data_IF_236939288738
#
_entry.id   IF_236939288738
#
_cell.length_a   1.000
_cell.length_b   1.000
_cell.length_c   1.000
_cell.angle_alpha   90.00
_cell.angle_beta   90.00
_cell.angle_gamma   90.00
#
_symmetry.space_group_name_H-M   'P 1'
#
loop_
_entity.id
_entity.type
_entity.pdbx_description
1 polymer ?
#
# COMPACT_ATOMS: atom_id res chain seq x y z
N UNK A 1 -9.08 -8.74 18.51
CA UNK A 1 -8.14 -7.89 18.48
C UNK A 1 -9.41 -6.70 18.86
N UNK A 2 -8.43 -5.84 20.31
CA UNK A 2 -9.54 -4.56 20.33
C UNK A 2 -9.31 -3.49 18.94
N UNK A 3 -10.95 -3.24 18.71
CA UNK A 3 -11.07 -2.01 17.70
C UNK A 3 -11.33 -0.69 18.42
N UNK A 4 -10.24 -0.10 18.59
CA UNK A 4 -10.94 1.46 19.55
C UNK A 4 -11.77 2.03 18.39
N UNK A 5 -12.83 2.74 18.89
CA UNK A 5 -13.65 3.54 18.27
C UNK A 5 -13.70 4.82 18.85
N UNK A 6 -13.55 5.80 18.30
CA UNK A 6 -13.60 7.22 18.62
C UNK A 6 -15.47 7.09 19.26
N UNK A 7 -15.10 8.19 20.47
CA UNK A 7 -16.63 7.85 21.01
C UNK A 7 -17.88 8.79 20.49
N UNK A 8 -17.71 9.29 19.15
CA UNK A 8 -18.12 10.11 18.31
C UNK A 8 -19.04 9.65 17.33
N UNK A 9 -17.99 7.87 16.78
CA UNK A 9 -18.73 7.04 15.82
C UNK A 9 -19.09 6.10 16.51
N UNK A 10 -20.36 6.04 15.95
CA UNK A 10 -21.03 4.69 15.59
C UNK A 10 -20.57 3.78 14.46
N UNK A 11 -20.39 2.57 14.80
CA UNK A 11 -20.02 1.01 13.93
C UNK A 11 -20.60 0.56 14.38
N UNK A 12 -20.97 -0.08 13.09
CA UNK A 12 -21.62 -1.89 13.03
C UNK A 12 -21.04 -2.45 11.89
N UNK A 13 -21.27 -4.08 12.22
CA UNK A 13 -20.99 -4.45 10.88
C UNK A 13 -22.77 -4.78 9.82
N UNK A 14 -22.33 -4.97 8.68
CA UNK A 14 -23.11 -5.34 8.02
C UNK A 14 -23.58 -6.56 7.89
N UNK A 15 -24.99 -6.85 7.92
CA UNK A 15 -26.16 -8.27 8.20
C UNK A 15 -25.33 -9.08 7.26
N UNK A 16 -25.25 -10.30 7.77
CA UNK A 16 -25.25 -11.84 6.77
C UNK A 16 -25.51 -11.68 5.79
N UNK A 17 -24.74 -11.53 4.61
CA UNK A 17 -25.13 -11.68 3.03
C UNK A 17 -25.28 -10.12 2.48
N UNK A 18 -25.40 -9.35 3.36
CA UNK A 18 -24.98 -7.97 2.69
C UNK A 18 -23.55 -7.56 2.36
N UNK A 19 -23.82 -6.77 0.71
CA UNK A 19 -22.40 -6.29 0.65
C UNK A 19 -22.73 -4.59 0.93
N UNK A 20 -20.93 -3.90 1.05
CA UNK A 20 -21.26 -2.79 0.93
C UNK A 20 -21.65 -1.54 -0.37
N UNK A 21 -21.09 -2.88 -1.27
CA UNK A 21 -22.00 -2.22 -2.62
C UNK A 21 -23.34 -2.40 -2.79
N UNK A 22 -23.93 -2.90 -2.17
CA UNK A 22 -25.48 -2.90 -1.97
C UNK A 22 -26.19 -2.05 -1.67
N UNK A 23 -25.13 -1.81 -0.22
CA UNK A 23 -25.75 -0.94 0.74
C UNK A 23 -25.25 0.05 0.29
N UNK A 24 -24.41 0.71 -0.49
CA UNK A 24 -24.13 1.91 -1.63
C UNK A 24 -25.36 2.11 -2.50
N UNK A 25 -25.50 1.06 -3.01
CA UNK A 25 -26.67 1.25 -4.18
C UNK A 25 -28.37 1.74 -4.06
N UNK A 26 -28.11 0.99 -2.70
CA UNK A 26 -29.72 1.37 -1.72
C UNK A 26 -29.81 2.69 -1.23
N UNK A 27 -28.36 3.58 -1.05
CA UNK A 27 -28.37 4.66 -0.22
C UNK A 27 -28.06 4.73 1.54
N UNK A 28 -28.40 3.40 1.92
CA UNK A 28 -27.88 2.91 3.26
C UNK A 28 -26.14 3.40 3.68
N UNK A 29 -25.51 3.72 2.83
CA UNK A 29 -24.16 4.13 3.20
C UNK A 29 -23.97 5.31 1.71
N UNK A 30 -23.38 6.23 2.24
CA UNK A 30 -23.00 7.43 1.29
C UNK A 30 -21.82 7.27 0.79
N UNK A 31 -20.82 6.36 0.90
CA UNK A 31 -19.24 6.50 0.54
C UNK A 31 -18.96 5.03 1.43
N UNK A 32 -18.11 4.47 0.00
CA UNK A 32 -17.53 3.63 0.51
C UNK A 32 -15.89 3.45 0.40
N UNK A 33 -15.12 2.70 1.41
CA UNK A 33 -13.74 2.51 1.21
C UNK A 33 -13.34 0.80 1.24
N UNK A 34 -13.17 0.50 -0.24
CA UNK A 34 -12.82 -0.89 -0.33
C UNK A 34 -11.54 -1.20 -1.02
N UNK A 35 -10.83 -2.30 -0.80
CA UNK A 35 -9.56 -2.90 -1.32
C UNK A 35 -10.01 -3.13 -2.71
N UNK A 36 -10.77 -3.75 -3.03
CA UNK A 36 -11.77 -4.37 -4.25
C UNK A 36 -12.66 -2.88 -4.81
N UNK A 37 -12.40 -3.64 -6.33
CA UNK A 37 -13.25 -2.05 -6.96
C UNK A 37 -14.62 -2.36 -6.94
N UNK A 38 -15.45 -2.21 -6.21
CA UNK A 38 -17.06 -2.47 -6.38
C UNK A 38 -17.57 -3.11 -7.87
N UNK A 39 -18.64 -3.87 -7.37
CA UNK A 39 -18.95 -4.77 -8.72
C UNK A 39 -19.61 -3.56 -9.65
N UNK A 40 -20.40 -2.55 -9.16
CA UNK A 40 -21.52 -1.58 -9.50
C UNK A 40 -20.06 -0.53 -10.61
N UNK A 41 -19.03 -0.35 -10.10
CA UNK A 41 -17.94 0.74 -10.44
C UNK A 41 -17.58 -0.03 -11.93
N UNK A 42 -17.22 -1.25 -11.77
CA UNK A 42 -17.12 -2.05 -13.08
C UNK A 42 -17.71 -2.48 -14.23
N UNK A 43 -19.18 -2.53 -13.43
CA UNK A 43 -20.46 -2.88 -14.26
C UNK A 43 -20.97 -1.13 -15.40
N UNK A 44 -19.91 -0.01 -14.66
CA UNK A 44 -20.31 1.29 -15.16
C UNK A 44 -21.99 1.77 -14.88
N UNK A 45 -22.61 1.16 -13.31
CA UNK A 45 -23.63 2.03 -12.91
C UNK A 45 -23.66 3.10 -12.92
N UNK A 46 -24.38 3.98 -13.45
CA UNK A 46 -24.06 5.52 -12.46
C UNK A 46 -24.60 5.84 -11.77
N UNK A 47 -25.14 5.30 -11.11
CA UNK A 47 -25.60 5.72 -9.23
C UNK A 47 -23.90 5.42 -8.47
N UNK A 48 -23.23 5.15 -8.66
CA UNK A 48 -21.65 4.93 -8.16
C UNK A 48 -20.65 5.41 -8.76
N UNK A 49 -20.00 6.14 -8.70
CA UNK A 49 -18.37 6.86 -8.67
C UNK A 49 -17.20 6.63 -8.15
N UNK A 50 -16.26 6.76 -8.38
CA UNK A 50 -15.12 7.02 -7.20
C UNK A 50 -15.09 8.28 -7.22
N UNK A 51 -14.67 8.66 -5.49
CA UNK A 51 -14.43 10.03 -5.54
C UNK A 51 -14.03 10.98 -5.86
N UNK A 52 -12.86 10.79 -6.33
CA UNK A 52 -12.18 11.38 -7.54
C UNK A 52 -11.66 10.59 -8.77
N UNK A 53 -12.76 11.35 -9.61
CA UNK A 53 -12.63 10.49 -11.19
C UNK A 53 -11.68 10.72 -11.68
N UNK A 54 -10.80 11.20 -11.46
CA UNK A 54 -8.83 11.87 -12.27
C UNK A 54 -7.97 11.46 -10.78
N UNK A 55 -8.38 10.15 -10.01
CA UNK A 55 -7.73 9.64 -9.38
C UNK A 55 -6.28 9.29 -9.69
N UNK A 56 -5.93 9.22 -10.74
CA UNK A 56 -4.56 9.03 -11.22
C UNK A 56 -3.95 10.57 -11.13
N UNK A 57 -3.96 11.30 -11.26
CA UNK A 57 -3.60 12.63 -11.58
C UNK A 57 -3.71 12.89 -9.95
N UNK A 58 -4.50 12.67 -8.81
CA UNK A 58 -4.60 12.92 -7.78
C UNK A 58 -3.42 12.30 -6.65
N UNK A 59 -3.36 11.11 -7.45
CA UNK A 59 -2.53 9.90 -6.41
C UNK A 59 -0.73 10.51 -7.16
N UNK A 60 -0.70 10.60 -8.36
CA UNK A 60 0.60 11.19 -8.86
C UNK A 60 0.99 12.69 -8.36
N UNK A 61 -0.20 13.63 -7.71
CA UNK A 61 -0.01 14.80 -7.29
C UNK A 61 0.45 14.68 -5.85
N UNK A 62 -0.26 13.33 -5.06
CA UNK A 62 -0.27 12.98 -3.59
C UNK A 62 1.38 12.91 -3.44
N UNK A 63 1.87 11.57 -4.36
CA UNK A 63 3.36 11.39 -4.51
C UNK A 63 4.26 12.40 -5.11
N UNK A 64 4.43 13.36 -5.66
CA UNK A 64 5.09 14.92 -5.87
C UNK A 64 5.16 15.78 -4.61
N UNK A 65 3.55 15.75 -3.81
CA UNK A 65 4.04 16.41 -2.71
C UNK A 65 4.42 15.85 -1.26
N UNK A 66 4.69 14.50 -1.42
CA UNK A 66 4.56 13.63 0.10
C UNK A 66 6.22 12.98 -0.44
N UNK A 67 6.59 12.61 -1.81
CA UNK A 67 7.26 11.61 -1.93
C UNK A 67 7.03 9.89 -1.09
N UNK A 68 5.76 10.04 -0.84
CA UNK A 68 5.11 8.85 -0.05
C UNK A 68 4.46 8.05 -1.48
N UNK A 69 4.93 6.79 -2.02
CA UNK A 69 4.60 5.81 -2.94
C UNK A 69 3.57 4.92 -1.85
N UNK A 70 2.58 4.42 -1.59
CA UNK A 70 2.25 3.75 -0.58
C UNK A 70 2.54 2.08 -0.11
N UNK A 71 2.79 1.59 0.78
CA UNK A 71 3.04 0.33 1.46
C UNK A 71 2.51 -0.27 1.96
N UNK A 72 2.15 -1.18 1.03
CA UNK A 72 1.05 -2.69 1.13
C UNK A 72 1.43 -3.34 2.26
N UNK A 73 2.66 -3.77 2.38
CA UNK A 73 2.58 -4.71 3.48
C UNK A 73 4.10 -5.34 4.34
N UNK A 74 4.25 -5.42 5.49
CA UNK A 74 5.27 -5.68 6.21
C UNK A 74 5.61 -7.02 6.41
N UNK A 75 6.85 -7.51 6.41
CA UNK A 75 7.38 -8.84 7.34
C UNK A 75 7.25 -8.79 8.44
N UNK A 76 7.24 -9.45 9.63
CA UNK A 76 7.35 -9.55 10.72
C UNK A 76 7.34 -11.07 11.34
N UNK A 77 8.86 -10.92 11.99
CA UNK A 77 9.13 -12.27 12.69
C UNK A 77 9.00 -12.28 14.28
N UNK A 78 8.49 -13.07 14.52
CA UNK A 78 8.40 -13.38 16.30
C UNK A 78 9.94 -13.11 16.86
N UNK A 79 9.50 -12.13 17.76
CA UNK A 79 10.71 -11.49 18.73
C UNK A 79 11.71 -13.29 19.39
N UNK A 80 10.37 -14.11 19.89
CA UNK A 80 11.61 -15.26 20.59
C UNK A 80 12.03 -16.03 19.37
N UNK A 81 11.46 -16.56 18.50
CA UNK A 81 12.02 -17.21 17.19
C UNK A 81 13.56 -16.14 16.33
N UNK A 82 13.44 -14.81 16.53
CA UNK A 82 14.76 -13.92 16.03
C UNK A 82 16.00 -14.34 17.25
N UNK A 83 15.03 -14.80 18.07
CA UNK A 83 16.72 -14.44 19.78
C UNK A 83 17.15 -15.86 19.28
N UNK A 84 16.35 -16.89 18.99
CA UNK A 84 16.91 -17.71 18.92
C UNK A 84 17.77 -18.46 17.41
N UNK A 85 17.15 -17.64 16.63
CA UNK A 85 17.81 -18.19 14.45
C UNK A 85 17.99 -16.04 14.28
N UNK A 86 19.29 -15.47 15.32
CA UNK A 86 19.27 -14.23 15.00
C UNK A 86 19.91 -13.71 12.67
N UNK A 87 19.83 -14.82 12.46
CA UNK A 87 20.35 -14.56 11.11
C UNK A 87 18.93 -14.57 9.97
N UNK A 88 17.91 -15.09 10.93
CA UNK A 88 16.75 -15.10 9.47
C UNK A 88 16.31 -13.97 8.89
N UNK A 89 16.44 -12.41 9.58
CA UNK A 89 15.97 -11.89 9.56
C UNK A 89 16.94 -11.12 8.13
N UNK A 90 17.69 -11.01 7.76
CA UNK A 90 18.66 -11.26 6.93
C UNK A 90 18.85 -11.91 5.87
N UNK A 91 18.48 -12.99 6.37
CA UNK A 91 18.14 -14.06 5.14
C UNK A 91 16.93 -13.88 4.69
N UNK A 92 16.03 -13.59 5.08
CA UNK A 92 14.73 -13.48 4.79
C UNK A 92 14.66 -12.44 4.10
N UNK A 93 14.79 -10.59 4.44
CA UNK A 93 15.14 -9.86 3.56
C UNK A 93 15.47 -9.75 1.97
N UNK A 94 16.86 -10.62 2.40
CA UNK A 94 17.49 -11.13 1.16
C UNK A 94 17.49 -11.69 0.13
N UNK A 95 16.33 -12.85 0.69
CA UNK A 95 15.77 -13.50 -0.59
C UNK A 95 14.36 -12.49 -1.17
N UNK A 96 13.66 -11.86 -0.24
CA UNK A 96 12.74 -10.98 -0.94
C UNK A 96 12.99 -10.41 -1.83
N UNK A 97 14.01 -9.46 -0.87
CA UNK A 97 15.15 -8.53 -2.11
C UNK A 97 15.73 -8.71 -3.31
N UNK A 98 16.03 -10.10 -4.00
CA UNK A 98 16.40 -10.64 -4.66
C UNK A 98 15.42 -10.87 -5.57
N UNK A 99 13.91 -11.43 -5.06
CA UNK A 99 13.34 -11.60 -5.76
C UNK A 99 12.31 -10.42 -6.19
N UNK A 100 12.10 -9.70 -5.71
CA UNK A 100 11.87 -7.82 -5.87
C UNK A 100 12.55 -7.50 -7.13
N UNK A 101 14.27 -7.63 -7.15
CA UNK A 101 15.02 -7.17 -7.98
C UNK A 101 14.92 -7.95 -9.30
N UNK A 102 14.97 -9.27 -9.12
CA UNK A 102 14.47 -10.56 -10.39
C UNK A 102 13.57 -9.73 -11.34
N UNK A 103 12.33 -9.35 -10.33
CA UNK A 103 10.93 -9.16 -11.06
C UNK A 103 11.02 -7.97 -11.86
N UNK A 104 11.72 -6.85 -11.23
CA UNK A 104 11.98 -5.22 -11.61
C UNK A 104 12.82 -5.47 -12.72
N UNK A 105 13.96 -6.09 -12.74
CA UNK A 105 14.63 -5.97 -14.41
C UNK A 105 14.05 -6.67 -14.95
N UNK A 106 13.41 -7.86 -14.70
CA UNK A 106 12.67 -8.60 -15.87
C UNK A 106 11.70 -7.74 -16.53
N UNK A 107 10.90 -6.92 -15.55
CA UNK A 107 9.95 -5.97 -15.91
C UNK A 107 10.60 -4.82 -16.62
N UNK A 108 11.62 -4.05 -16.07
CA UNK A 108 12.13 -2.77 -16.97
C UNK A 108 12.78 -3.54 -18.52
N UNK A 109 13.83 -4.60 -18.22
CA UNK A 109 14.26 -5.35 -19.79
C UNK A 109 12.62 -5.09 -20.77
N UNK A 110 11.54 -5.63 -20.40
CA UNK A 110 10.41 -6.15 -21.37
C UNK A 110 10.06 -4.19 -22.13
N UNK A 111 10.22 -3.30 -21.91
CA UNK A 111 10.31 -1.88 -22.41
C UNK A 111 10.91 -2.01 -23.60
N UNK A 112 12.15 -2.87 -23.65
CA UNK A 112 12.73 -2.80 -25.12
C UNK A 112 11.90 -3.64 -26.65
N UNK A 113 10.89 -4.77 -25.61
CA UNK A 113 10.22 -5.06 -26.10
C UNK A 113 8.74 -5.05 -26.30
N UNK A 114 8.39 -3.70 -26.01
CA UNK A 114 7.02 -2.68 -25.44
C UNK A 114 6.11 -3.46 -24.73
N UNK A 115 6.72 -3.99 -23.79
CA UNK A 115 5.75 -4.47 -22.95
C UNK A 115 5.16 -5.73 -23.85
N UNK A 116 5.26 -6.77 -24.37
CA UNK A 116 4.31 -7.23 -25.24
C UNK A 116 3.87 -8.49 -24.56
N UNK A 117 4.22 -8.50 -23.51
CA UNK A 117 3.53 -10.08 -22.84
C UNK A 117 2.42 -8.97 -22.01
N UNK A 118 2.39 -8.15 -21.71
CA UNK A 118 0.96 -7.55 -21.29
C UNK A 118 -0.04 -7.02 -22.38
N UNK A 119 -1.20 -7.56 -22.22
CA UNK A 119 -2.43 -7.23 -23.50
C UNK A 119 -2.98 -5.91 -23.17
N UNK A 120 -2.08 -5.05 -22.85
CA UNK A 120 -2.21 -3.09 -22.37
C UNK A 120 -2.18 -2.44 -23.64
N UNK A 121 -2.98 -1.39 -24.15
CA UNK A 121 -2.77 -0.62 -24.88
C UNK A 121 -2.03 0.69 -24.39
N UNK A 122 -1.41 1.39 -24.80
CA UNK A 122 -0.73 2.24 -25.04
C UNK A 122 0.50 2.04 -23.34
N UNK A 123 0.56 0.84 -22.97
CA UNK A 123 1.64 0.16 -21.61
C UNK A 123 2.57 1.54 -21.78
N UNK A 124 3.81 1.43 -22.73
CA UNK A 124 4.83 2.09 -23.35
C UNK A 124 4.74 3.61 -22.81
N UNK A 125 4.08 4.44 -23.35
CA UNK A 125 3.64 5.53 -22.87
C UNK A 125 3.56 5.81 -20.90
N UNK A 126 2.72 4.81 -20.21
CA UNK A 126 2.29 4.87 -19.17
C UNK A 126 3.81 4.93 -18.59
N UNK A 127 4.46 3.42 -18.65
CA UNK A 127 5.72 3.28 -18.22
C UNK A 127 6.94 4.35 -18.21
N UNK A 128 6.68 4.57 -19.23
CA UNK A 128 7.63 5.91 -19.51
C UNK A 128 7.56 7.03 -18.76
N UNK A 129 6.07 7.41 -18.17
CA UNK A 129 5.46 8.43 -17.09
C UNK A 129 5.89 8.23 -16.01
N UNK A 130 5.48 6.62 -15.31
CA UNK A 130 5.90 6.41 -14.57
C UNK A 130 7.51 6.40 -13.63
N UNK A 131 8.61 6.40 -15.18
CA UNK A 131 9.75 6.28 -14.28
C UNK A 131 9.55 7.33 -14.71
N UNK A 132 9.56 8.66 -15.18
CA UNK A 132 9.65 9.80 -15.12
C UNK A 132 9.37 10.82 -13.76
N UNK A 133 8.16 10.26 -13.16
CA UNK A 133 7.79 10.64 -11.58
C UNK A 133 8.64 9.81 -10.63
N UNK A 134 8.35 8.45 -10.62
CA UNK A 134 8.56 7.73 -9.48
C UNK A 134 9.94 7.00 -9.35
N UNK A 135 10.63 6.85 -10.86
CA UNK A 135 12.32 6.39 -10.70
C UNK A 135 11.80 4.79 -11.02
N UNK A 136 13.22 4.72 -10.78
CA UNK A 136 13.87 3.24 -11.36
C UNK A 136 12.80 2.19 -10.25
N UNK A 137 12.80 2.85 -8.96
CA UNK A 137 12.39 1.68 -7.67
C UNK A 137 11.34 2.27 -7.14
N UNK A 138 10.42 2.53 -7.47
CA UNK A 138 9.13 3.05 -6.37
C UNK A 138 8.51 2.07 -5.55
N UNK A 139 9.07 1.16 -5.25
CA UNK A 139 8.82 0.24 -4.67
C UNK A 139 10.23 -0.25 -3.56
N UNK A 140 10.91 0.64 -3.16
CA UNK A 140 12.11 0.72 -2.01
C UNK A 140 12.44 -0.40 -1.29
N UNK A 141 13.00 -1.22 -0.90
CA UNK A 141 13.29 -2.13 0.41
C UNK A 141 14.48 -1.46 1.44
N UNK A 142 14.26 -1.92 2.57
CA UNK A 142 15.24 -0.47 3.35
C UNK A 142 14.37 0.45 4.14
N UNK A 143 14.63 0.39 5.58
CA UNK A 143 14.23 1.24 6.56
C UNK A 143 14.49 2.59 5.92
N UNK A 144 15.62 3.69 5.38
CA UNK A 144 15.63 4.83 4.98
C UNK A 144 15.39 5.16 4.20
N UNK A 145 15.44 4.67 2.79
CA UNK A 145 14.36 4.77 1.67
C UNK A 145 12.80 4.81 1.78
N UNK A 146 12.08 3.96 3.05
CA UNK A 146 10.72 3.77 3.93
C UNK A 146 10.26 5.13 4.74
N UNK A 147 11.84 5.76 5.01
CA UNK A 147 11.56 6.16 6.47
C UNK A 147 10.15 7.19 6.60
N UNK A 148 10.17 8.11 6.09
CA UNK A 148 9.32 9.34 5.57
C UNK A 148 7.92 8.68 5.69
N UNK A 149 7.44 7.44 4.77
CA UNK A 149 6.51 6.76 4.88
C UNK A 149 6.04 5.77 6.26
N UNK A 150 6.77 5.21 6.91
CA UNK A 150 7.47 4.88 7.77
C UNK A 150 6.38 5.76 9.23
N UNK A 151 7.49 6.48 9.41
CA UNK A 151 7.04 7.78 10.16
C UNK A 151 5.85 8.47 9.97
N UNK A 152 5.12 8.38 9.16
CA UNK A 152 4.09 9.17 8.78
C UNK A 152 2.95 8.11 9.51
N UNK A 153 2.88 7.02 8.78
CA UNK A 153 2.51 5.93 8.83
C UNK A 153 2.30 5.89 10.82
N UNK A 154 2.50 5.58 11.20
CA UNK A 154 3.57 5.46 12.92
C UNK A 154 2.69 6.82 13.36
N UNK A 155 2.76 7.83 12.73
CA UNK A 155 1.92 9.04 13.30
C UNK A 155 0.53 9.34 13.11
N UNK A 156 0.13 8.83 12.26
CA UNK A 156 -1.13 8.77 11.73
C UNK A 156 -1.75 7.32 12.92
N UNK A 157 -1.66 6.07 12.73
CA UNK A 157 -1.90 5.29 13.50
C UNK A 157 -1.57 5.99 15.22
N UNK A 158 -1.28 6.35 15.71
CA UNK A 158 -1.22 6.94 17.25
C UNK A 158 -2.18 8.02 17.62
N UNK A 159 -2.06 8.85 16.37
CA UNK A 159 -2.86 10.00 16.30
C UNK A 159 -4.42 9.59 16.31
N UNK A 160 -4.70 8.20 15.64
CA UNK A 160 -6.24 7.72 15.31
C UNK A 160 -6.10 6.58 16.24
N UNK A 161 -5.51 6.80 17.45
CA UNK A 161 -5.29 5.93 18.90
C UNK A 161 -5.81 4.36 18.45
N UNK A 162 -5.19 3.96 16.93
CA UNK A 162 -4.97 2.45 16.90
C UNK A 162 -3.38 2.15 17.67
N UNK A 163 -2.12 2.90 17.94
CA UNK A 163 -1.37 2.23 19.13
C UNK A 163 -1.69 3.27 20.18
N UNK A 164 -1.12 3.18 21.23
CA UNK A 164 -1.10 3.56 22.20
C UNK A 164 0.30 5.02 22.23
N UNK A 165 1.02 4.03 22.27
CA UNK A 165 2.43 5.21 22.14
C UNK A 165 3.08 5.43 20.59
N UNK A 166 3.93 6.70 20.63
CA UNK A 166 4.02 6.61 18.88
C UNK A 166 5.39 6.12 18.83
N UNK A 167 5.28 5.29 18.10
CA UNK A 167 6.51 4.38 17.62
C UNK A 167 7.48 5.16 16.94
N UNK A 168 8.42 4.78 16.83
CA UNK A 168 9.42 4.79 15.60
C UNK A 168 9.89 3.78 14.89
N UNK A 169 10.66 4.20 13.66
CA UNK A 169 11.17 2.67 12.74
C UNK A 169 12.13 1.94 13.68
N UNK A 170 12.87 2.89 14.65
CA UNK A 170 14.23 1.94 15.68
C UNK A 170 13.04 1.54 16.41
N UNK A 171 11.98 1.30 16.95
CA UNK A 171 10.92 0.45 18.20
C UNK A 171 10.82 -0.72 17.04
N UNK A 172 10.47 -0.89 16.23
CA UNK A 172 9.57 -1.69 14.77
C UNK A 172 10.72 -2.65 14.37
N UNK A 173 12.00 -1.72 13.66
CA UNK A 173 12.61 -2.77 12.81
C UNK A 173 13.98 -3.29 13.48
N UNK A 174 14.83 -4.08 12.91
CA UNK A 174 15.98 -4.80 13.40
C UNK A 174 16.90 -3.64 13.20
N UNK A 175 17.99 -3.31 14.12
CA UNK A 175 19.08 -2.29 13.99
C UNK A 175 19.96 -2.39 12.77
N UNK A 176 19.98 -3.38 12.18
CA UNK A 176 20.94 -3.59 11.01
C UNK A 176 20.13 -2.93 9.66
N UNK A 177 18.63 -2.96 9.92
CA UNK A 177 18.23 -2.44 8.56
C UNK A 177 17.67 -1.22 8.84
N UNK A 178 17.79 -0.44 9.85
CA UNK A 178 17.82 0.93 9.79
C UNK A 178 18.45 1.81 8.55
N UNK A 179 19.48 1.80 8.36
CA UNK A 179 20.48 2.05 7.72
C UNK A 179 20.55 1.79 5.90
N UNK A 180 19.67 0.98 5.24
CA UNK A 180 19.41 0.23 4.67
C UNK A 180 18.12 0.90 3.47
#
# INVERSE_FOLDING_TARGET
MPQPVPGNVAVRHSGDGETLGAMLLSGEIDALISVDVPKEVLAGDPRVRRLWVDYEAVERDYYRRTEIFPMMHVVAIRKDYLADHPEAARAIYDAFLQAKEAKATHYRAQASKQHMALMTPWFSELFAENLRTLGEDWWPYGVEKNRTAVDTFLRYAHEQGLVQDLLTCEDIFVPWLLES
#
